data_IF_322533834885
#
_entry.id   IF_322533834885
#
_cell.length_a   1.000
_cell.length_b   1.000
_cell.length_c   1.000
_cell.angle_alpha   90.00
_cell.angle_beta   90.00
_cell.angle_gamma   90.00
#
_symmetry.space_group_name_H-M   'P 1'
#
loop_
_entity.id
_entity.type
_entity.pdbx_description
1 polymer ?
#
# COMPACT_ATOMS: atom_id res chain seq x y z
N UNK A 1 -8.94 1.24 -7.28
CA UNK A 1 -8.35 -0.10 -7.47
C UNK A 1 -7.10 -0.19 -6.24
N UNK A 2 -7.04 -1.02 -5.84
CA UNK A 2 -5.51 -1.43 -5.15
C UNK A 2 -4.44 -1.05 -6.02
N UNK A 3 -3.05 -0.79 -5.59
CA UNK A 3 -2.08 -0.48 -6.27
C UNK A 3 -2.00 0.97 -6.99
N UNK A 4 -2.79 1.33 -7.39
CA UNK A 4 -3.38 2.95 -8.48
C UNK A 4 -2.66 3.75 -7.33
N UNK A 5 -1.72 4.58 -8.18
CA UNK A 5 -1.71 5.46 -7.78
C UNK A 5 -2.44 6.74 -6.80
N UNK A 6 -2.10 7.27 -5.72
CA UNK A 6 -3.11 8.32 -5.14
C UNK A 6 -3.07 9.86 -5.79
N UNK A 7 -4.56 10.85 -5.36
CA UNK A 7 -5.05 11.90 -5.82
C UNK A 7 -4.24 12.47 -4.88
N UNK A 8 -3.40 13.70 -5.30
CA UNK A 8 -2.87 14.84 -4.75
C UNK A 8 -4.38 15.24 -3.60
N UNK A 9 -3.73 15.44 -2.72
CA UNK A 9 -4.51 15.40 -1.41
C UNK A 9 -5.31 14.90 -0.92
N UNK A 10 -5.30 13.70 -1.34
CA UNK A 10 -6.05 12.54 -0.47
C UNK A 10 -5.92 11.93 0.67
N UNK A 11 -6.53 12.05 1.78
CA UNK A 11 -6.24 12.21 3.04
C UNK A 11 -6.50 10.18 3.68
N UNK A 12 -7.64 9.63 2.58
CA UNK A 12 -7.72 8.27 3.48
C UNK A 12 -8.58 7.48 1.98
N UNK A 13 -8.17 6.14 1.99
CA UNK A 13 -8.73 5.25 1.44
C UNK A 13 -9.92 4.37 1.66
N UNK A 14 -11.43 4.44 1.48
CA UNK A 14 -12.43 3.80 1.96
C UNK A 14 -12.68 2.55 0.73
N UNK A 15 -12.71 1.55 1.59
CA UNK A 15 -13.14 0.02 0.51
C UNK A 15 -14.48 0.08 0.18
N UNK A 16 -15.00 -0.79 -1.09
CA UNK A 16 -16.25 -0.34 -1.70
C UNK A 16 -17.47 -0.91 -0.33
N UNK A 17 -16.65 -2.29 0.44
CA UNK A 17 -17.49 -2.78 1.45
C UNK A 17 -17.61 -2.11 2.67
N UNK A 18 -17.19 -0.59 2.50
CA UNK A 18 -17.57 0.45 3.71
C UNK A 18 -18.52 1.28 3.12
N UNK A 19 -18.93 0.95 1.99
CA UNK A 19 -20.03 2.51 1.83
C UNK A 19 -21.02 2.03 1.16
N UNK A 20 -22.31 2.76 1.45
CA UNK A 20 -23.47 2.56 0.94
C UNK A 20 -23.49 3.11 -0.40
N UNK A 21 -24.01 2.26 -1.13
CA UNK A 21 -24.30 3.01 -2.53
C UNK A 21 -25.75 3.95 -2.65
N UNK A 22 -25.98 5.06 -2.86
CA UNK A 22 -27.40 5.91 -2.56
C UNK A 22 -28.20 6.17 -3.94
N UNK A 23 -27.31 6.38 -4.73
CA UNK A 23 -27.93 6.44 -6.78
C UNK A 23 -26.30 5.88 -7.34
N UNK A 24 -26.46 5.92 -8.35
CA UNK A 24 -25.61 5.29 -9.69
C UNK A 24 -24.18 6.55 -9.78
N UNK A 25 -24.21 7.78 -9.12
CA UNK A 25 -23.73 8.88 -8.81
C UNK A 25 -23.30 9.19 -7.71
N UNK A 26 -23.89 8.67 -6.39
CA UNK A 26 -23.36 9.20 -5.01
C UNK A 26 -23.38 8.06 -4.35
N UNK A 27 -22.32 7.84 -3.09
CA UNK A 27 -22.41 7.28 -2.34
C UNK A 27 -21.95 7.93 -0.84
N UNK A 28 -22.57 7.31 0.06
CA UNK A 28 -22.38 7.30 1.44
C UNK A 28 -20.94 7.21 1.93
N UNK A 29 -20.52 7.57 2.65
CA UNK A 29 -19.03 7.43 3.74
C UNK A 29 -19.60 6.86 5.07
N UNK A 30 -18.72 5.79 5.82
CA UNK A 30 -18.50 5.67 6.92
C UNK A 30 -18.89 6.88 8.13
N UNK A 31 -19.37 6.85 9.36
CA UNK A 31 -19.61 8.11 10.17
C UNK A 31 -18.32 8.68 10.94
N UNK A 32 -17.11 7.57 10.16
CA UNK A 32 -15.64 7.94 11.18
C UNK A 32 -15.01 7.33 9.95
N UNK A 33 -13.84 8.65 10.24
CA UNK A 33 -13.22 8.30 8.61
C UNK A 33 -11.24 8.08 9.72
N UNK A 34 -10.62 7.60 9.37
CA UNK A 34 -9.42 7.41 10.09
C UNK A 34 -8.09 7.84 8.85
N UNK A 35 -7.93 8.97 9.14
CA UNK A 35 -6.37 9.70 8.68
C UNK A 35 -5.46 8.75 7.93
N UNK A 36 -4.62 8.75 6.92
CA UNK A 36 -3.71 7.86 6.26
C UNK A 36 -4.08 6.00 6.48
N UNK A 37 -5.51 5.56 6.29
CA UNK A 37 -6.05 4.57 6.14
C UNK A 37 -5.86 3.97 4.48
N UNK A 38 -5.60 2.67 4.87
CA UNK A 38 -5.34 2.30 3.23
C UNK A 38 -4.57 2.81 2.44
N UNK A 39 -4.04 3.51 2.96
CA UNK A 39 -2.91 4.37 1.80
C UNK A 39 -1.13 3.75 2.00
N UNK A 40 -0.72 2.95 0.80
CA UNK A 40 0.36 2.60 0.85
C UNK A 40 1.62 3.67 0.70
N UNK A 41 2.75 3.98 1.61
CA UNK A 41 3.67 5.39 1.15
C UNK A 41 4.56 5.10 0.34
N UNK A 42 5.06 5.77 -0.63
CA UNK A 42 5.72 5.55 -0.88
C UNK A 42 7.45 4.77 -0.21
N UNK A 43 7.88 3.98 -0.39
CA UNK A 43 9.03 3.51 0.38
C UNK A 43 8.96 3.19 1.77
N UNK A 44 7.65 2.67 1.91
CA UNK A 44 7.66 2.60 2.99
C UNK A 44 7.92 1.18 3.46
N UNK A 45 8.03 -0.06 2.54
CA UNK A 45 9.24 -1.15 2.81
C UNK A 45 9.90 -0.92 2.66
N UNK A 46 10.42 -0.24 1.23
CA UNK A 46 11.68 -0.78 0.95
C UNK A 46 12.39 0.95 0.46
N UNK A 47 13.45 1.73 1.06
CA UNK A 47 13.85 3.08 0.32
C UNK A 47 14.78 2.70 -0.16
N UNK A 48 14.60 3.54 -1.31
CA UNK A 48 16.19 3.64 -2.47
C UNK A 48 17.44 4.51 -1.68
N UNK A 49 18.72 3.46 -2.57
CA UNK A 49 19.69 4.18 -1.87
C UNK A 49 20.21 3.00 -0.24
N UNK A 50 19.49 2.22 0.40
CA UNK A 50 19.19 1.58 1.21
C UNK A 50 19.63 0.15 1.09
N UNK A 51 20.76 -0.29 1.67
CA UNK A 51 21.06 -1.71 1.47
C UNK A 51 20.48 -2.60 2.31
N UNK A 52 19.50 -3.37 1.92
CA UNK A 52 18.76 -3.91 2.36
C UNK A 52 19.56 -5.60 2.38
N UNK A 53 20.51 -6.29 1.77
CA UNK A 53 21.36 -7.68 1.71
C UNK A 53 22.54 -7.00 1.29
N UNK A 54 23.31 -8.31 1.96
CA UNK A 54 24.62 -8.63 1.53
C UNK A 54 25.19 -9.97 0.66
N UNK A 55 26.25 -10.14 0.21
CA UNK A 55 26.95 -10.97 0.06
C UNK A 55 27.14 -12.07 1.52
N UNK A 56 26.77 -13.38 1.32
CA UNK A 56 27.22 -13.70 2.62
C UNK A 56 25.60 -13.98 3.35
N UNK A 57 25.13 -13.29 3.72
CA UNK A 57 23.52 -13.11 4.44
C UNK A 57 22.34 -14.46 3.69
N UNK A 58 22.47 -15.38 4.52
CA UNK A 58 21.71 -16.44 4.48
C UNK A 58 19.85 -15.75 4.65
N UNK A 59 19.48 -16.39 3.57
CA UNK A 59 17.89 -16.34 2.85
C UNK A 59 16.90 -17.32 3.66
N UNK A 60 16.10 -17.22 4.31
CA UNK A 60 15.56 -18.04 4.47
C UNK A 60 13.89 -18.26 4.06
N UNK A 61 13.55 -18.98 2.94
CA UNK A 61 12.41 -18.84 2.59
C UNK A 61 11.30 -19.39 3.34
N UNK A 62 10.50 -18.37 3.49
CA UNK A 62 9.05 -18.72 4.05
C UNK A 62 7.81 -18.67 3.06
N UNK A 63 7.37 -20.15 2.86
CA UNK A 63 6.43 -19.85 1.54
C UNK A 63 7.15 -20.12 0.09
N UNK A 64 7.72 -20.38 -0.10
CA UNK A 64 8.48 -20.28 -0.95
C UNK A 64 9.05 -19.57 -2.45
N UNK A 65 9.12 -18.19 -2.39
CA UNK A 65 9.79 -16.78 -2.80
C UNK A 65 10.66 -16.35 -2.24
N UNK A 66 11.48 -15.93 -3.44
CA UNK A 66 12.62 -15.02 -2.74
C UNK A 66 12.37 -13.79 -3.23
N UNK A 67 12.61 -12.27 -2.47
CA UNK A 67 12.20 -11.14 -2.97
C UNK A 67 13.57 -10.25 -2.74
N UNK A 68 13.02 -8.97 -4.32
CA UNK A 68 14.22 -8.82 -4.44
C UNK A 68 14.94 -7.49 -3.97
N UNK A 69 16.37 -7.39 -4.90
CA UNK A 69 17.18 -6.29 -4.49
C UNK A 69 17.91 -5.61 -5.52
N UNK A 70 17.98 -4.59 -5.79
CA UNK A 70 18.35 -4.03 -7.38
C UNK A 70 20.16 -4.02 -7.09
N UNK A 71 20.71 -4.90 -7.96
CA UNK A 71 22.06 -4.13 -8.12
C UNK A 71 22.45 -4.01 -9.69
N UNK A 72 23.00 -3.27 -10.06
CA UNK A 72 23.53 -1.90 -10.94
C UNK A 72 23.08 -2.56 -12.32
#
# INVERSE_FOLDING_TARGET
>A
MTGAPISLGCETIVPLEEIEYKSDSKVKLPQKLTPNRHIRKKGEELQSGKKYLSCGDEATLYGGYLSLTRCE
#
